data_IF_330269982055
#
_entry.id   IF_330269982055
#
_cell.length_a   1.000
_cell.length_b   1.000
_cell.length_c   1.000
_cell.angle_alpha   90.00
_cell.angle_beta   90.00
_cell.angle_gamma   90.00
#
_symmetry.space_group_name_H-M   'P 1'
#
loop_
_entity.id
_entity.type
_entity.pdbx_description
1 polymer ?
#
# COMPACT_ATOMS: atom_id res chain seq x y z
N UNK A 1 23.99 30.01 -4.85
CA UNK A 1 22.37 29.62 -5.08
C UNK A 1 22.64 27.58 -4.92
N UNK A 2 23.90 27.52 -5.49
CA UNK A 2 24.26 25.70 -5.40
C UNK A 2 24.48 25.33 -4.20
N UNK A 3 24.69 25.98 -3.37
CA UNK A 3 25.00 25.85 -2.01
C UNK A 3 23.62 25.23 -0.79
N UNK A 4 22.76 26.54 -1.18
CA UNK A 4 21.12 25.85 -0.66
C UNK A 4 20.47 25.13 -0.76
N UNK A 5 20.57 24.64 -2.19
CA UNK A 5 20.42 23.14 -2.79
C UNK A 5 20.53 22.08 -2.03
N UNK A 6 22.03 22.06 -2.13
CA UNK A 6 22.58 20.89 -1.37
C UNK A 6 22.43 20.71 0.12
N UNK A 7 22.18 21.73 0.80
CA UNK A 7 21.79 21.45 2.50
C UNK A 7 20.19 21.22 2.43
N UNK A 8 19.73 21.42 1.68
CA UNK A 8 18.07 20.85 1.33
C UNK A 8 17.97 19.68 0.70
N UNK A 9 18.96 19.15 0.02
CA UNK A 9 18.87 17.61 -0.49
C UNK A 9 19.58 16.68 1.02
N UNK A 10 20.22 16.70 1.51
CA UNK A 10 21.17 16.65 2.67
C UNK A 10 19.78 16.54 3.33
N UNK A 11 18.75 17.32 4.18
CA UNK A 11 17.93 17.20 5.11
C UNK A 11 16.79 16.48 4.61
N UNK A 12 16.98 16.52 2.84
CA UNK A 12 15.63 15.44 2.50
C UNK A 12 16.06 13.74 2.64
N UNK A 13 16.97 13.42 2.36
CA UNK A 13 17.96 12.31 2.32
C UNK A 13 17.94 12.17 3.70
N UNK A 14 18.16 12.61 4.93
CA UNK A 14 18.17 12.67 6.52
C UNK A 14 17.02 11.89 7.01
N UNK A 15 15.70 12.91 6.47
CA UNK A 15 14.19 12.67 6.55
C UNK A 15 13.74 11.20 6.13
N UNK A 16 14.52 11.02 4.70
CA UNK A 16 13.73 9.27 4.21
C UNK A 16 14.55 8.65 4.87
N UNK A 17 15.66 8.61 5.29
CA UNK A 17 16.48 7.75 6.39
C UNK A 17 15.48 7.68 7.35
N UNK A 18 15.26 8.40 8.14
CA UNK A 18 15.03 8.36 9.84
C UNK A 18 13.11 8.14 9.42
N UNK A 19 12.81 8.12 8.33
CA UNK A 19 11.44 7.64 8.24
C UNK A 19 11.07 5.99 7.90
N UNK A 20 12.01 5.48 7.25
CA UNK A 20 12.24 4.82 6.69
C UNK A 20 12.68 3.66 7.85
N UNK A 21 13.62 4.15 8.43
CA UNK A 21 14.37 3.32 9.39
C UNK A 21 13.12 3.45 10.95
N UNK A 22 12.74 4.21 11.07
CA UNK A 22 10.89 4.54 12.31
C UNK A 22 10.26 3.57 11.39
N UNK A 23 9.73 3.44 10.19
CA UNK A 23 8.94 2.69 9.44
C UNK A 23 9.14 1.15 9.80
N UNK A 24 10.52 0.94 9.05
CA UNK A 24 10.83 -0.36 9.47
C UNK A 24 10.95 -1.03 10.83
N UNK A 25 11.26 -0.40 12.07
CA UNK A 25 10.84 -0.31 13.39
C UNK A 25 9.61 -0.58 13.07
N UNK A 26 8.92 0.34 13.29
CA UNK A 26 7.48 -0.31 13.54
C UNK A 26 6.58 -0.89 12.61
N UNK A 27 6.86 -1.46 11.45
CA UNK A 27 6.65 -2.74 10.82
C UNK A 27 7.20 -3.92 11.48
N UNK A 28 8.26 -4.20 12.19
CA UNK A 28 8.77 -4.77 13.31
C UNK A 28 8.18 -4.98 14.76
N UNK A 29 7.57 -4.41 14.81
CA UNK A 29 6.93 -4.36 15.57
C UNK A 29 5.41 -4.36 15.63
N UNK A 30 4.70 -6.31 15.86
CA UNK A 30 3.65 -6.52 16.09
C UNK A 30 4.26 -7.79 16.59
N UNK A 31 3.30 -7.80 18.04
CA UNK A 31 3.66 -9.37 18.64
C UNK A 31 2.58 -10.38 17.74
N UNK A 32 3.34 -11.65 17.52
CA UNK A 32 2.52 -12.32 16.95
C UNK A 32 2.03 -13.63 17.81
N UNK A 33 0.53 -13.46 18.46
CA UNK A 33 0.00 -14.51 19.32
C UNK A 33 0.27 -15.93 18.49
N UNK A 34 0.18 -16.97 19.25
CA UNK A 34 0.03 -18.15 19.09
C UNK A 34 0.09 -19.06 19.73
N UNK A 35 -0.35 -19.77 19.83
CA UNK A 35 -1.02 -20.38 20.86
C UNK A 35 -1.28 -22.24 20.64
N UNK A 36 -0.75 -23.06 22.54
CA UNK A 36 -1.03 -24.52 22.31
C UNK A 36 -2.96 -24.37 22.40
N UNK A 37 -3.20 -25.32 21.47
CA UNK A 37 -4.71 -25.60 21.55
C UNK A 37 -4.68 -27.05 22.34
N UNK A 38 -5.34 -27.09 23.35
CA UNK A 38 -6.02 -28.12 24.75
C UNK A 38 -7.15 -28.60 23.96
N UNK A 39 -7.82 -29.85 24.03
CA UNK A 39 -9.22 -30.46 23.84
C UNK A 39 -9.27 -31.25 24.74
N UNK A 40 -10.59 -30.70 25.88
CA UNK A 40 -10.85 -32.06 26.86
C UNK A 40 -12.03 -32.76 26.11
N UNK A 41 -12.24 -34.04 26.69
CA UNK A 41 -13.24 -35.13 26.33
C UNK A 41 -14.39 -34.84 26.11
N UNK A 42 -14.74 -33.80 26.27
CA UNK A 42 -15.94 -33.17 26.47
C UNK A 42 -16.44 -32.30 24.65
N UNK A 43 -15.06 -32.19 24.25
CA UNK A 43 -14.91 -31.25 22.63
C UNK A 43 -14.30 -29.70 23.55
N UNK A 44 -14.69 -29.36 24.53
CA UNK A 44 -14.22 -27.88 25.04
C UNK A 44 -12.79 -27.92 24.36
N UNK A 45 -12.46 -26.50 24.04
CA UNK A 45 -11.59 -25.80 23.51
C UNK A 45 -10.65 -24.86 24.30
N UNK A 46 -9.34 -24.67 24.35
CA UNK A 46 -8.82 -23.59 25.01
C UNK A 46 -7.52 -23.48 24.54
N UNK A 47 -7.46 -22.38 24.14
CA UNK A 47 -6.00 -21.77 23.85
C UNK A 47 -4.85 -20.56 24.29
N UNK A 48 -3.94 -20.96 24.65
CA UNK A 48 -2.66 -20.70 25.31
C UNK A 48 -1.87 -20.17 25.06
N UNK A 49 -1.07 -18.68 25.12
CA UNK A 49 0.05 -18.40 24.70
C UNK A 49 1.01 -19.20 25.12
N UNK A 50 1.70 -19.13 24.04
CA UNK A 50 3.35 -19.76 24.25
C UNK A 50 4.47 -19.13 23.66
N UNK A 51 5.83 -19.63 23.80
CA UNK A 51 7.06 -19.03 23.09
C UNK A 51 8.12 -20.62 22.85
N UNK A 52 8.46 -20.80 21.52
CA UNK A 52 8.90 -21.53 20.88
C UNK A 52 10.37 -22.09 21.89
N UNK A 53 11.29 -22.96 22.07
CA UNK A 53 12.30 -22.76 22.42
C UNK A 53 13.36 -22.50 21.23
N UNK A 54 14.83 -22.18 21.77
CA UNK A 54 15.32 -21.59 20.59
C UNK A 54 16.39 -22.98 20.35
N UNK A 55 16.02 -23.85 20.32
CA UNK A 55 16.61 -25.59 20.30
C UNK A 55 15.53 -26.33 19.83
N UNK A 56 15.62 -27.39 19.71
CA UNK A 56 14.71 -28.23 18.96
C UNK A 56 14.83 -28.57 17.66
N UNK A 57 13.68 -29.48 17.64
CA UNK A 57 13.45 -29.21 15.82
C UNK A 57 12.21 -28.48 15.75
N UNK A 58 11.54 -28.04 14.69
CA UNK A 58 10.76 -27.10 14.62
C UNK A 58 9.19 -28.09 14.34
N UNK A 59 8.47 -27.69 15.14
CA UNK A 59 7.10 -28.12 14.91
C UNK A 59 6.16 -28.89 13.15
N UNK A 60 5.82 -29.83 12.93
CA UNK A 60 5.24 -30.52 11.60
C UNK A 60 4.23 -28.73 11.26
N UNK A 61 4.54 -29.44 9.63
CA UNK A 61 3.14 -28.08 9.32
C UNK A 61 1.60 -28.18 9.97
N UNK A 62 1.53 -29.33 10.18
CA UNK A 62 -0.19 -30.20 10.46
C UNK A 62 -0.04 -29.81 11.90
N UNK A 63 0.70 -29.71 12.69
CA UNK A 63 0.97 -29.31 14.07
C UNK A 63 1.69 -30.55 14.88
N UNK A 64 1.54 -30.84 16.26
CA UNK A 64 1.94 -32.11 16.67
C UNK A 64 1.03 -32.08 18.17
N UNK A 65 0.07 -32.93 17.67
CA UNK A 65 -1.17 -33.47 18.59
C UNK A 65 -0.81 -34.56 19.91
N UNK A 66 -1.08 -34.53 20.99
CA UNK A 66 -0.09 -35.23 21.97
C UNK A 66 -0.91 -35.44 23.24
N UNK A 67 -0.63 -36.26 23.64
CA UNK A 67 -1.28 -36.64 25.19
C UNK A 67 -0.58 -35.69 26.22
N UNK A 68 -1.02 -35.10 26.97
CA UNK A 68 -0.29 -34.15 28.05
C UNK A 68 -0.35 -35.15 29.10
N UNK A 69 1.13 -35.12 29.62
CA UNK A 69 1.61 -35.79 30.99
C UNK A 69 2.79 -35.09 32.15
N UNK A 70 2.24 -35.07 33.05
CA UNK A 70 2.68 -33.83 33.93
C UNK A 70 4.32 -35.01 34.49
N UNK A 71 5.44 -34.07 34.40
CA UNK A 71 6.71 -35.01 34.83
C UNK A 71 6.49 -35.42 36.26
N UNK A 72 7.05 -36.57 36.07
CA UNK A 72 7.74 -37.17 37.28
C UNK A 72 9.24 -37.32 37.23
N UNK A 73 10.14 -36.74 38.16
CA UNK A 73 10.11 -35.85 38.97
C UNK A 73 9.63 -34.30 38.32
N UNK A 74 8.84 -33.40 38.77
CA UNK A 74 7.98 -32.40 38.38
C UNK A 74 8.91 -31.13 37.27
N UNK A 75 10.21 -31.46 38.11
CA UNK A 75 11.69 -30.16 37.51
C UNK A 75 11.80 -30.70 36.04
N UNK A 76 11.99 -32.05 36.11
CA UNK A 76 12.74 -32.78 35.19
C UNK A 76 14.36 -32.78 35.30
N UNK A 77 14.70 -32.01 36.36
CA UNK A 77 16.57 -32.05 36.29
C UNK A 77 16.96 -33.83 36.33
N UNK A 78 16.25 -34.61 37.02
CA UNK A 78 16.62 -36.15 36.55
C UNK A 78 16.52 -37.04 35.46
N UNK A 79 16.56 -37.85 34.92
CA UNK A 79 15.63 -38.98 34.43
C UNK A 79 14.05 -39.31 34.93
N UNK A 80 13.47 -38.43 34.27
CA UNK A 80 11.83 -38.65 34.01
C UNK A 80 11.18 -40.20 33.76
N UNK A 81 10.31 -40.62 34.73
CA UNK A 81 9.07 -41.58 34.10
C UNK A 81 8.70 -41.60 32.78
N UNK A 82 9.11 -42.63 32.22
CA UNK A 82 8.78 -43.08 30.41
C UNK A 82 7.06 -42.62 29.96
N UNK A 83 6.75 -42.17 29.34
CA UNK A 83 5.57 -42.28 29.28
C UNK A 83 4.47 -43.66 29.19
N UNK A 84 3.22 -43.73 29.55
CA UNK A 84 2.40 -44.81 29.58
C UNK A 84 2.40 -45.80 28.01
N UNK A 85 2.73 -47.31 28.49
CA UNK A 85 3.02 -47.91 27.49
C UNK A 85 1.13 -47.87 26.37
N UNK A 86 1.58 -47.87 25.39
CA UNK A 86 0.34 -47.86 24.16
C UNK A 86 0.74 -49.03 23.75
N UNK A 87 -0.84 -50.09 23.44
CA UNK A 87 -0.68 -51.23 22.81
C UNK A 87 -1.09 -51.18 21.39
N UNK A 88 -1.62 -49.80 20.39
CA UNK A 88 -1.81 -49.57 18.97
C UNK A 88 -2.22 -47.86 18.89
N UNK A 89 -1.89 -46.94 19.67
CA UNK A 89 -2.58 -45.99 19.65
C UNK A 89 -1.56 -45.00 18.94
N UNK A 90 -1.81 -44.20 17.58
CA UNK A 90 -0.21 -43.80 17.15
C UNK A 90 0.10 -42.17 18.07
N UNK A 91 -1.13 -41.91 18.94
CA UNK A 91 -0.43 -40.55 19.67
C UNK A 91 0.53 -40.38 19.79
N UNK A 92 1.02 -38.88 20.14
CA UNK A 92 2.25 -38.59 20.71
C UNK A 92 2.07 -38.52 22.05
N UNK A 93 3.36 -38.61 22.77
CA UNK A 93 3.25 -37.86 24.28
C UNK A 93 3.20 -36.99 24.59
N UNK A 94 3.05 -35.89 25.26
CA UNK A 94 3.95 -34.32 25.62
C UNK A 94 4.29 -34.53 27.04
N UNK A 95 5.43 -33.95 27.46
CA UNK A 95 5.61 -33.65 29.00
C UNK A 95 5.39 -32.38 29.72
N UNK A 96 4.62 -32.15 30.52
CA UNK A 96 4.22 -30.80 31.12
C UNK A 96 5.94 -30.65 32.51
N UNK A 97 6.83 -29.68 31.91
CA UNK A 97 7.97 -30.03 32.90
C UNK A 97 7.69 -28.19 34.07
N UNK A 98 7.88 -28.48 35.25
CA UNK A 98 8.11 -27.06 35.71
C UNK A 98 9.47 -26.63 35.73
N UNK A 99 9.26 -25.54 35.56
CA UNK A 99 10.59 -24.68 35.47
C UNK A 99 11.76 -24.66 36.82
N UNK A 100 12.55 -23.78 36.99
CA UNK A 100 13.37 -24.00 38.47
C UNK A 100 14.81 -25.01 38.18
N UNK A 101 15.39 -25.51 39.57
CA UNK A 101 16.85 -26.13 39.67
C UNK A 101 17.97 -26.26 38.57
N UNK A 102 17.34 -26.62 37.24
CA UNK A 102 18.31 -26.65 36.43
C UNK A 102 18.00 -25.55 34.86
N UNK A 103 18.57 -26.04 34.23
CA UNK A 103 18.41 -25.09 33.00
C UNK A 103 17.58 -25.82 32.19
N UNK A 104 16.34 -25.27 30.70
CA UNK A 104 15.84 -26.07 30.23
C UNK A 104 16.68 -26.52 29.55
N UNK A 105 17.61 -26.89 28.47
CA UNK A 105 18.49 -28.10 27.87
C UNK A 105 18.54 -28.96 28.41
N UNK A 106 18.63 -29.37 29.80
CA UNK A 106 18.78 -30.46 30.95
C UNK A 106 17.40 -30.98 31.02
N UNK A 107 16.11 -30.15 30.91
CA UNK A 107 14.70 -30.61 31.57
C UNK A 107 14.66 -31.51 30.13
N UNK A 108 14.69 -30.74 28.67
CA UNK A 108 14.09 -31.47 27.43
C UNK A 108 14.83 -32.35 26.94
N UNK A 109 16.16 -32.78 27.65
CA UNK A 109 17.13 -33.63 27.49
C UNK A 109 16.30 -34.70 28.37
N UNK A 110 16.44 -34.90 28.90
CA UNK A 110 15.37 -35.44 30.02
C UNK A 110 14.28 -36.11 29.61
N UNK A 111 13.35 -34.80 28.86
CA UNK A 111 11.87 -35.99 28.40
C UNK A 111 12.27 -36.41 27.46
N UNK A 112 13.00 -36.52 26.25
CA UNK A 112 13.40 -36.32 24.81
C UNK A 112 13.89 -38.30 25.42
N UNK A 113 14.65 -38.58 26.46
CA UNK A 113 15.41 -40.02 26.73
C UNK A 113 14.72 -40.85 27.32
N UNK A 114 13.60 -40.14 27.94
CA UNK A 114 12.32 -40.98 28.54
C UNK A 114 11.13 -41.27 27.38
N UNK A 115 11.65 -40.57 26.47
CA UNK A 115 10.72 -41.00 25.06
C UNK A 115 9.53 -40.29 24.17
N UNK A 116 9.45 -38.62 25.21
CA UNK A 116 8.50 -37.81 24.56
C UNK A 116 8.54 -37.36 23.34
N UNK A 117 7.42 -37.01 22.99
CA UNK A 117 7.90 -35.99 21.53
C UNK A 117 7.87 -34.46 21.24
N UNK A 118 7.15 -34.46 22.47
CA UNK A 118 7.61 -32.84 23.17
C UNK A 118 7.52 -32.72 24.22
N UNK A 119 8.18 -31.31 24.69
CA UNK A 119 7.85 -30.77 26.05
C UNK A 119 7.41 -29.59 26.63
N UNK A 120 6.59 -29.02 27.45
CA UNK A 120 5.53 -27.58 27.53
C UNK A 120 6.71 -27.80 29.01
N UNK A 121 7.19 -25.96 29.20
CA UNK A 121 8.26 -25.78 30.27
C UNK A 121 7.74 -24.95 30.97
N UNK A 122 7.33 -25.10 32.01
CA UNK A 122 5.93 -23.77 32.47
C UNK A 122 6.81 -22.96 33.36
N UNK A 123 6.42 -21.61 33.96
CA UNK A 123 6.66 -20.30 34.34
C UNK A 123 6.35 -21.20 36.09
N UNK A 124 7.08 -20.42 37.29
CA UNK A 124 6.80 -20.30 38.35
C UNK A 124 6.51 -19.74 38.80
N UNK A 125 5.17 -18.87 39.84
CA UNK A 125 4.53 -17.72 40.58
C UNK A 125 5.02 -16.50 39.44
N UNK A 126 4.37 -16.88 38.16
CA UNK A 126 4.59 -15.98 36.92
C UNK A 126 4.06 -16.10 35.92
N UNK A 127 3.37 -15.38 34.74
CA UNK A 127 3.11 -15.68 33.37
C UNK A 127 3.62 -15.14 32.40
N UNK A 128 4.61 -14.48 32.68
CA UNK A 128 5.75 -13.85 31.86
C UNK A 128 6.14 -15.20 31.20
N UNK A 129 6.40 -14.77 29.75
CA UNK A 129 6.99 -15.98 29.04
C UNK A 129 8.51 -15.20 28.85
N UNK A 130 9.05 -16.75 28.70
CA UNK A 130 10.51 -16.72 29.04
C UNK A 130 11.48 -17.55 27.78
N UNK A 131 12.37 -16.89 27.09
CA UNK A 131 13.17 -17.43 25.90
C UNK A 131 13.97 -18.79 26.26
N UNK A 132 13.52 -20.03 25.87
CA UNK A 132 14.68 -20.84 26.41
C UNK A 132 15.38 -21.04 25.82
N UNK A 133 16.50 -21.21 26.22
CA UNK A 133 17.64 -21.14 25.00
C UNK A 133 18.84 -22.17 26.36
N UNK A 134 20.24 -22.45 25.44
CA UNK A 134 21.41 -22.99 26.24
C UNK A 134 22.26 -22.56 25.55
N UNK A 135 23.56 -22.32 26.59
CA UNK A 135 25.44 -22.06 25.96
C UNK A 135 25.93 -23.07 25.70
N UNK A 136 25.57 -24.42 25.74
CA UNK A 136 26.38 -25.68 26.02
C UNK A 136 25.25 -26.23 24.19
N UNK A 137 26.63 -25.76 23.43
CA UNK A 137 26.03 -26.06 21.87
C UNK A 137 25.80 -27.85 21.74
N UNK A 138 27.02 -28.86 22.55
CA UNK A 138 26.98 -29.80 22.52
C UNK A 138 25.43 -30.71 22.82
N UNK A 139 25.16 -29.93 23.91
CA UNK A 139 23.87 -30.69 24.63
C UNK A 139 22.38 -30.15 23.23
N UNK A 140 22.98 -29.16 22.75
CA UNK A 140 21.59 -28.38 21.68
C UNK A 140 21.57 -29.48 20.70
N UNK A 141 22.60 -29.94 20.12
CA UNK A 141 22.77 -30.75 18.91
C UNK A 141 22.43 -32.17 19.71
N UNK A 142 22.04 -32.64 20.57
CA UNK A 142 21.47 -33.43 20.90
C UNK A 142 19.93 -33.33 21.28
N UNK A 143 19.53 -32.23 21.04
CA UNK A 143 17.48 -32.05 21.44
C UNK A 143 17.72 -31.92 20.21
N UNK A 144 16.05 -33.04 19.62
CA UNK A 144 15.84 -33.12 18.87
C UNK A 144 14.08 -33.20 19.09
N UNK A 145 13.61 -33.15 20.11
CA UNK A 145 12.11 -32.77 20.19
C UNK A 145 11.26 -31.05 20.15
N UNK A 146 10.39 -30.74 19.56
CA UNK A 146 10.09 -29.48 20.24
C UNK A 146 9.92 -29.13 21.34
N UNK A 147 10.10 -27.80 21.46
CA UNK A 147 9.58 -27.63 23.35
C UNK A 147 9.31 -26.43 23.12
N UNK A 148 8.26 -25.64 23.87
CA UNK A 148 7.17 -24.28 24.06
C UNK A 148 7.23 -24.10 25.50
N UNK A 149 7.39 -22.53 25.89
CA UNK A 149 7.52 -21.92 26.87
C UNK A 149 5.92 -21.68 27.37
N UNK A 150 5.41 -21.42 28.91
CA UNK A 150 3.86 -21.34 28.96
C UNK A 150 4.23 -20.31 30.30
N UNK A 151 3.61 -19.61 30.46
CA UNK A 151 2.48 -19.16 31.57
C UNK A 151 2.16 -20.06 32.74
N UNK A 152 2.45 -19.72 34.30
CA UNK A 152 1.88 -20.63 35.03
C UNK A 152 0.37 -21.00 35.22
N UNK A 153 -0.85 -20.25 35.16
CA UNK A 153 -1.73 -19.97 34.98
C UNK A 153 -2.62 -20.71 33.62
N UNK A 154 -1.79 -20.26 33.08
CA UNK A 154 -1.94 -21.74 31.76
C UNK A 154 -1.81 -22.82 31.97
N UNK A 155 -0.13 -23.12 32.62
CA UNK A 155 -0.03 -24.78 33.56
C UNK A 155 -1.10 -25.28 34.00
N UNK A 156 -1.25 -24.58 34.96
CA UNK A 156 -2.53 -24.99 35.78
C UNK A 156 -3.55 -25.24 35.60
N UNK A 157 -4.19 -24.97 34.48
CA UNK A 157 -5.15 -24.84 33.36
C UNK A 157 -5.46 -26.50 32.87
N UNK A 158 -4.14 -25.90 31.82
CA UNK A 158 -3.67 -27.83 31.73
C UNK A 158 -3.25 -29.08 32.45
N UNK A 159 -2.89 -28.66 33.37
CA UNK A 159 -3.07 -29.78 34.37
C UNK A 159 -4.30 -30.30 34.90
N UNK A 160 -5.19 -29.28 35.34
CA UNK A 160 -6.72 -29.45 36.03
C UNK A 160 -7.61 -29.71 35.00
N UNK A 161 -7.44 -29.76 33.66
CA UNK A 161 -8.45 -29.98 32.72
C UNK A 161 -8.11 -31.28 31.68
N UNK A 162 -6.93 -31.11 31.18
CA UNK A 162 -6.40 -31.47 29.62
C UNK A 162 -5.26 -32.88 30.02
N UNK A 163 -5.22 -33.17 30.94
CA UNK A 163 -4.23 -34.51 31.48
C UNK A 163 -4.58 -35.43 30.23
N UNK A 164 -3.45 -36.32 30.28
CA UNK A 164 -4.15 -38.01 29.56
C UNK A 164 -4.80 -38.57 30.72
N UNK A 165 -4.77 -38.96 31.62
CA UNK A 165 -5.64 -39.03 33.10
C UNK A 165 -7.72 -39.10 32.47
N UNK A 166 -7.67 -37.75 32.18
CA UNK A 166 -8.77 -37.11 31.89
C UNK A 166 -9.32 -37.17 30.41
N UNK A 167 -8.57 -37.71 29.76
CA UNK A 167 -8.81 -38.36 28.34
C UNK A 167 -8.11 -36.69 27.68
N UNK A 168 -7.91 -35.60 28.11
CA UNK A 168 -7.82 -34.23 27.11
C UNK A 168 -6.14 -34.52 26.32
N UNK A 169 -5.88 -33.77 25.16
CA UNK A 169 -5.08 -33.55 24.22
C UNK A 169 -4.48 -32.11 24.26
N UNK A 170 -3.77 -32.27 23.39
CA UNK A 170 -2.97 -30.67 23.33
C UNK A 170 -2.19 -30.70 21.85
N UNK A 171 -2.55 -29.88 21.05
CA UNK A 171 -2.15 -29.83 19.70
C UNK A 171 -1.04 -28.46 20.03
N UNK A 172 0.27 -29.07 20.01
CA UNK A 172 1.25 -27.37 18.94
C UNK A 172 0.85 -27.39 17.92
N UNK A 173 0.77 -25.95 17.42
CA UNK A 173 0.67 -25.98 16.32
C UNK A 173 1.77 -24.86 15.82
N UNK A 174 2.60 -24.84 15.27
CA UNK A 174 3.86 -24.70 15.04
C UNK A 174 2.97 -22.78 14.58
N UNK A 175 4.01 -21.94 14.60
CA UNK A 175 3.88 -20.39 14.06
C UNK A 175 3.71 -20.27 13.03
N UNK A 176 2.81 -20.39 12.20
CA UNK A 176 2.31 -20.00 10.77
C UNK A 176 2.23 -18.12 10.78
N UNK A 177 3.55 -17.88 11.08
CA UNK A 177 3.32 -16.63 10.29
C UNK A 177 3.26 -16.18 9.22
N UNK A 178 2.42 -16.79 8.14
CA UNK A 178 2.24 -16.00 6.78
C UNK A 178 1.76 -14.62 7.16
N UNK A 179 3.04 -14.15 7.14
CA UNK A 179 2.29 -12.41 7.64
C UNK A 179 2.31 -11.70 6.16
N UNK A 180 0.69 -12.45 5.70
CA UNK A 180 -0.41 -11.70 4.87
C UNK A 180 -0.05 -10.18 5.19
N UNK A 181 0.40 -9.61 6.39
CA UNK A 181 0.60 -8.19 6.37
C UNK A 181 1.85 -7.88 5.72
N UNK A 182 2.86 -8.62 6.10
CA UNK A 182 4.62 -8.13 5.69
C UNK A 182 4.23 -7.99 4.01
N UNK A 183 3.45 -8.74 3.16
CA UNK A 183 3.41 -8.50 1.88
C UNK A 183 1.89 -7.49 1.39
N UNK A 184 1.06 -7.38 1.98
CA UNK A 184 0.35 -6.25 2.12
C UNK A 184 0.50 -4.71 1.87
N UNK A 185 1.95 -4.81 2.84
CA UNK A 185 2.38 -3.25 2.86
C UNK A 185 3.29 -2.61 1.91
N UNK A 186 4.19 -3.55 1.93
CA UNK A 186 5.14 -3.25 0.43
C UNK A 186 3.95 -3.06 -0.62
N UNK A 187 3.18 -3.70 -0.80
CA UNK A 187 2.08 -3.78 -1.97
C UNK A 187 1.36 -2.05 -1.79
N UNK A 188 1.38 -1.68 -0.89
CA UNK A 188 0.01 -0.51 -0.62
C UNK A 188 1.62 0.98 -0.68
N UNK A 189 2.72 0.45 -0.28
CA UNK A 189 3.56 1.39 -0.55
C UNK A 189 3.87 1.41 -1.90
N UNK A 190 3.65 0.63 -2.67
CA UNK A 190 3.97 0.57 -4.24
C UNK A 190 2.91 1.30 -4.86
N UNK A 191 1.41 1.12 -4.36
CA UNK A 191 0.05 1.72 -5.08
C UNK A 191 0.46 3.55 -4.83
N UNK A 192 0.96 3.68 -3.71
CA UNK A 192 1.07 4.97 -2.71
C UNK A 192 1.99 5.81 -4.22
N UNK A 193 3.05 5.33 -3.81
CA UNK A 193 4.21 5.99 -5.27
C UNK A 193 3.58 6.17 -6.65
N UNK A 194 2.85 5.23 -7.82
CA UNK A 194 1.95 5.11 -8.46
C UNK A 194 1.20 6.24 -8.25
N UNK A 195 0.56 6.52 -7.29
CA UNK A 195 -0.67 7.65 -7.36
C UNK A 195 0.34 9.07 -7.41
N UNK A 196 1.01 9.47 -6.07
CA UNK A 196 2.21 10.47 -6.54
C UNK A 196 2.30 10.37 -7.88
N UNK A 197 3.13 9.38 -8.78
CA UNK A 197 3.68 10.06 -9.63
C UNK A 197 2.64 10.41 -10.80
N UNK A 198 1.28 9.89 -10.57
CA UNK A 198 0.20 10.47 -11.63
C UNK A 198 -0.17 11.55 -10.88
N UNK A 199 -0.28 12.23 -9.82
CA UNK A 199 -0.52 13.52 -9.82
C UNK A 199 0.99 14.40 -9.92
N UNK A 200 1.54 14.06 -9.42
CA UNK A 200 3.02 15.03 -10.13
C UNK A 200 2.86 14.98 -11.76
N UNK A 201 2.70 14.13 -12.36
CA UNK A 201 2.29 14.34 -13.59
C UNK A 201 0.87 15.41 -13.98
N UNK A 202 0.10 15.14 -13.44
CA UNK A 202 -1.07 16.15 -13.34
C UNK A 202 -1.09 17.16 -12.98
N UNK A 203 -0.33 17.62 -12.06
CA UNK A 203 0.34 18.87 -11.65
C UNK A 203 1.37 19.59 -12.94
N UNK A 204 2.46 18.58 -13.24
CA UNK A 204 3.43 19.44 -14.23
C UNK A 204 2.82 19.31 -15.61
N UNK A 205 1.51 18.86 -15.85
CA UNK A 205 1.12 19.12 -16.99
C UNK A 205 0.29 20.54 -16.95
N UNK A 206 -0.40 20.86 -16.13
CA UNK A 206 -1.77 21.24 -15.43
C UNK A 206 -0.58 22.47 -15.58
N UNK A 207 0.77 22.63 -15.08
CA UNK A 207 1.23 24.06 -15.24
C UNK A 207 2.12 24.51 -16.61
N UNK A 208 2.00 23.34 -17.00
CA UNK A 208 2.57 23.46 -18.68
C UNK A 208 1.89 24.31 -19.27
N UNK A 209 0.12 23.39 -19.27
CA UNK A 209 -0.61 23.97 -20.17
C UNK A 209 -0.77 25.13 -19.74
N UNK A 210 -1.04 25.35 -18.32
CA UNK A 210 -1.27 26.95 -18.17
C UNK A 210 -0.02 28.27 -18.40
N UNK A 211 1.23 27.40 -18.76
CA UNK A 211 2.25 27.91 -18.71
C UNK A 211 2.27 28.43 -20.08
N UNK A 212 2.02 27.51 -21.12
CA UNK A 212 1.58 27.59 -22.56
C UNK A 212 0.56 28.58 -23.14
N UNK A 213 -0.52 28.64 -22.53
CA UNK A 213 -1.57 29.39 -22.68
C UNK A 213 -1.03 30.76 -21.86
N UNK A 214 0.01 31.15 -21.19
CA UNK A 214 0.31 32.60 -20.91
C UNK A 214 1.27 33.11 -21.98
N UNK A 215 2.35 32.07 -22.70
CA UNK A 215 3.30 32.45 -23.48
C UNK A 215 3.29 32.84 -24.92
N UNK A 216 1.57 32.63 -25.14
CA UNK A 216 0.93 32.87 -26.44
C UNK A 216 0.21 34.08 -26.68
N UNK A 217 0.63 34.82 -25.41
CA UNK A 217 -0.54 36.65 -25.43
C UNK A 217 -0.01 37.48 -25.56
N UNK A 218 0.41 38.83 -26.47
CA UNK A 218 1.15 39.63 -26.69
C UNK A 218 0.42 41.11 -25.61
N UNK A 219 1.69 41.26 -24.49
CA UNK A 219 1.19 42.07 -23.95
C UNK A 219 1.13 43.77 -24.42
N UNK A 220 -0.08 44.41 -24.08
CA UNK A 220 -0.72 45.24 -24.09
C UNK A 220 0.64 46.38 -24.84
N UNK A 221 1.78 46.67 -23.93
CA UNK A 221 2.52 47.47 -24.23
C UNK A 221 3.55 47.43 -25.51
N UNK A 222 3.51 46.13 -25.83
CA UNK A 222 4.38 45.61 -26.91
C UNK A 222 3.52 45.91 -28.19
N UNK A 223 2.03 45.81 -28.24
CA UNK A 223 1.07 46.35 -29.37
C UNK A 223 1.45 47.39 -29.73
N UNK A 224 1.44 48.54 -28.38
CA UNK A 224 0.96 50.02 -28.97
C UNK A 224 2.45 50.59 -29.47
N UNK A 225 3.24 49.35 -29.86
CA UNK A 225 4.72 49.97 -30.23
C UNK A 225 4.75 49.44 -32.29
N UNK A 226 4.05 49.10 -32.36
CA UNK A 226 3.27 48.60 -33.51
C UNK A 226 2.79 49.75 -34.28
N UNK A 227 2.97 50.17 -35.86
CA UNK A 227 3.18 51.24 -36.64
C UNK A 227 1.44 50.97 -36.37
N UNK A 228 0.84 52.07 -36.58
CA UNK A 228 -0.34 51.94 -36.75
C UNK A 228 -0.66 53.76 -38.17
N UNK A 229 -1.54 53.45 -39.10
CA UNK A 229 -1.81 53.94 -40.36
C UNK A 229 -3.24 54.20 -40.35
N UNK A 230 -3.37 55.73 -40.75
CA UNK A 230 -4.52 55.83 -40.80
C UNK A 230 -5.26 55.66 -42.11
N UNK A 231 -5.69 55.30 -42.41
CA UNK A 231 -6.01 54.76 -44.40
C UNK A 231 -7.26 55.72 -45.17
N UNK A 232 -6.55 56.11 -45.61
CA UNK A 232 -7.37 57.38 -47.01
C UNK A 232 -7.40 56.40 -48.54
N UNK A 233 -8.85 57.21 -48.47
CA UNK A 233 -9.50 56.27 -49.96
C UNK A 233 -8.46 57.16 -51.04
N UNK A 234 -7.99 56.69 -52.44
CA UNK A 234 -7.78 57.84 -53.38
C UNK A 234 -6.29 57.90 -53.11
N UNK A 235 -5.66 58.07 -51.96
CA UNK A 235 -4.38 58.43 -51.78
C UNK A 235 -2.71 57.34 -51.96
N UNK A 236 -3.45 56.40 -52.74
CA UNK A 236 -2.54 55.52 -53.49
C UNK A 236 -2.03 54.08 -52.15
N UNK A 237 -3.07 54.31 -51.20
CA UNK A 237 -2.71 53.17 -50.09
C UNK A 237 -2.16 51.49 -50.66
N UNK A 238 -1.88 50.69 -50.48
CA UNK A 238 -1.63 49.47 -51.28
C UNK A 238 -2.85 48.44 -50.05
N UNK A 239 -3.61 48.92 -49.36
CA UNK A 239 -4.17 47.77 -48.92
C UNK A 239 -5.60 48.11 -49.32
N UNK A 240 -6.49 47.27 -49.39
CA UNK A 240 -8.04 47.35 -49.77
C UNK A 240 -8.87 46.67 -48.52
N UNK A 241 -8.42 45.42 -48.07
CA UNK A 241 -9.27 45.23 -47.62
C UNK A 241 -8.52 44.03 -46.43
N UNK A 242 -9.55 43.78 -45.04
CA UNK A 242 -8.88 43.52 -43.99
C UNK A 242 -9.40 41.61 -43.79
N UNK A 243 -8.14 40.99 -43.58
CA UNK A 243 -8.38 39.63 -43.74
C UNK A 243 -8.90 38.79 -42.35
N UNK A 244 -9.18 40.10 -42.24
CA UNK A 244 -10.22 39.89 -40.66
C UNK A 244 -11.16 39.34 -40.58
N UNK A 245 -12.12 40.53 -41.07
CA UNK A 245 -13.54 41.07 -40.95
C UNK A 245 -14.54 40.78 -42.43
N UNK A 246 -13.30 40.87 -42.98
CA UNK A 246 -13.35 40.74 -44.73
C UNK A 246 -13.92 42.00 -45.25
N UNK A 247 -13.72 43.04 -44.61
CA UNK A 247 -14.69 44.73 -45.13
C UNK A 247 -12.91 44.63 -45.30
N UNK A 248 -13.51 45.86 -46.95
CA UNK A 248 -12.61 46.98 -47.30
C UNK A 248 -12.78 48.35 -46.35
N UNK A 249 -11.37 48.23 -46.57
CA UNK A 249 -11.15 50.08 -45.57
C UNK A 249 -11.75 51.33 -45.98
N UNK A 250 -12.16 51.99 -44.95
CA UNK A 250 -13.02 53.46 -45.17
C UNK A 250 -11.91 54.58 -44.51
N UNK A 251 -12.50 55.42 -45.48
CA UNK A 251 -11.39 56.93 -44.94
C UNK A 251 -11.57 56.68 -43.64
N UNK A 252 -10.70 57.51 -42.95
CA UNK A 252 -9.74 57.30 -41.81
C UNK A 252 -9.54 56.38 -40.77
N UNK A 253 -10.19 55.13 -41.34
CA UNK A 253 -9.85 53.91 -40.55
C UNK A 253 -8.29 53.79 -40.14
N UNK A 254 -8.63 53.19 -38.51
CA UNK A 254 -7.31 52.77 -38.04
C UNK A 254 -6.16 51.27 -38.84
N UNK A 255 -5.70 51.55 -39.65
CA UNK A 255 -4.53 50.13 -39.32
C UNK A 255 -3.48 50.05 -38.93
N UNK A 256 -3.24 48.53 -38.19
CA UNK A 256 -1.81 48.24 -37.56
C UNK A 256 -1.85 47.59 -38.93
N UNK A 257 -0.27 47.91 -38.94
CA UNK A 257 0.63 47.47 -39.85
C UNK A 257 1.68 46.48 -39.11
N UNK A 258 1.80 45.11 -39.23
CA UNK A 258 2.65 43.89 -38.77
C UNK A 258 3.90 44.33 -39.48
N UNK A 259 4.64 43.69 -38.57
CA UNK A 259 6.38 43.91 -39.00
C UNK A 259 6.99 42.91 -40.38
N UNK A 260 5.71 41.95 -40.77
CA UNK A 260 5.47 41.19 -41.99
C UNK A 260 4.78 42.19 -43.31
N UNK A 261 4.46 43.01 -42.90
CA UNK A 261 4.14 44.42 -43.83
C UNK A 261 2.16 43.73 -43.98
N UNK A 262 1.75 43.28 -43.59
CA UNK A 262 0.44 43.03 -43.35
C UNK A 262 -0.38 43.86 -42.34
N UNK A 263 -1.17 44.60 -43.04
CA UNK A 263 -2.15 45.66 -42.36
C UNK A 263 -3.78 44.90 -42.04
N UNK A 264 -4.37 45.63 -41.10
CA UNK A 264 -5.41 44.76 -40.37
C UNK A 264 -5.99 46.37 -39.41
N UNK A 265 -7.62 46.14 -39.59
CA UNK A 265 -7.92 47.14 -38.78
C UNK A 265 -7.77 46.80 -37.55
N UNK A 266 -7.08 47.78 -36.20
CA UNK A 266 -6.62 47.87 -35.06
C UNK A 266 -7.66 46.78 -34.40
N UNK A 267 -9.09 47.24 -34.56
CA UNK A 267 -10.12 46.50 -33.90
C UNK A 267 -10.29 45.11 -33.86
N UNK A 268 -9.59 44.70 -35.02
CA UNK A 268 -9.65 43.09 -35.37
C UNK A 268 -8.50 42.19 -35.16
N UNK A 269 -7.30 43.20 -35.20
CA UNK A 269 -6.32 41.96 -34.89
C UNK A 269 -5.50 42.30 -33.47
N UNK A 270 -5.74 43.21 -32.48
CA UNK A 270 -5.54 43.76 -31.32
C UNK A 270 -6.16 42.67 -30.71
N UNK A 271 -7.41 42.05 -30.55
CA UNK A 271 -8.16 41.25 -29.66
C UNK A 271 -7.24 39.67 -30.28
N UNK A 272 -6.88 39.57 -31.50
CA UNK A 272 -5.82 38.54 -32.25
C UNK A 272 -4.58 38.25 -31.15
N UNK A 273 -3.90 38.55 -31.43
CA UNK A 273 -2.69 39.13 -30.86
C UNK A 273 -2.30 39.15 -29.15
N UNK A 274 -3.83 39.67 -28.50
CA UNK A 274 -3.80 39.67 -27.01
C UNK A 274 -3.92 38.47 -26.74
N UNK A 275 -5.23 38.17 -27.00
CA UNK A 275 -5.80 36.98 -26.65
C UNK A 275 -6.00 35.28 -27.55
N UNK A 276 -5.31 35.70 -28.43
CA UNK A 276 -5.03 34.35 -29.04
C UNK A 276 -4.01 33.87 -29.71
N UNK A 277 -3.08 34.68 -29.96
CA UNK A 277 -1.84 33.86 -30.48
C UNK A 277 -0.92 35.31 -31.31
N UNK A 278 0.52 35.44 -31.02
CA UNK A 278 1.29 36.90 -31.33
C UNK A 278 1.90 36.46 -33.09
N UNK A 279 0.98 35.98 -33.35
CA UNK A 279 1.31 35.60 -34.82
C UNK A 279 0.41 36.02 -36.15
N UNK A 280 1.03 36.48 -37.32
CA UNK A 280 0.07 37.47 -38.57
C UNK A 280 -0.96 35.90 -38.61
N UNK A 281 -2.21 36.40 -38.78
CA UNK A 281 -3.34 35.90 -39.25
C UNK A 281 -3.03 34.98 -41.02
N UNK A 282 -2.56 36.07 -41.88
CA UNK A 282 -2.26 35.62 -42.88
C UNK A 282 -0.73 34.80 -43.21
N UNK A 283 0.40 35.37 -42.66
CA UNK A 283 1.69 34.49 -42.79
C UNK A 283 2.10 33.76 -41.73
N UNK A 284 1.29 34.03 -40.94
CA UNK A 284 1.62 33.04 -38.97
C UNK A 284 3.20 33.34 -38.92
N UNK A 285 3.84 34.25 -39.26
CA UNK A 285 4.96 35.28 -38.48
C UNK A 285 4.85 35.80 -37.35
N UNK A 286 5.66 35.56 -36.50
CA UNK A 286 5.76 36.11 -35.07
C UNK A 286 6.06 37.86 -35.20
N UNK A 287 5.38 38.51 -34.52
CA UNK A 287 4.50 39.75 -34.85
C UNK A 287 6.18 40.58 -33.67
N UNK A 288 6.78 39.62 -32.90
CA UNK A 288 7.81 40.41 -32.01
C UNK A 288 9.23 39.40 -32.43
N UNK A 289 10.57 40.05 -32.82
CA UNK A 289 11.36 38.82 -32.47
C UNK A 289 11.95 38.95 -31.49
N UNK A 290 12.40 37.53 -30.42
CA UNK A 290 12.95 36.91 -29.24
C UNK A 290 13.81 38.34 -29.23
N UNK A 291 14.44 39.18 -28.65
CA UNK A 291 15.29 39.88 -27.88
C UNK A 291 15.02 39.79 -26.47
N UNK A 292 15.58 38.69 -25.98
CA UNK A 292 16.37 38.46 -24.54
C UNK A 292 15.28 38.62 -23.58
N UNK A 293 14.71 37.60 -22.96
CA UNK A 293 14.75 37.16 -21.75
C UNK A 293 15.30 35.42 -21.63
N UNK A 294 16.39 35.59 -21.10
CA UNK A 294 17.13 34.65 -20.50
C UNK A 294 16.56 33.34 -19.76
N UNK A 295 15.42 32.56 -20.48
CA UNK A 295 15.00 31.42 -19.82
C UNK A 295 15.13 30.33 -20.45
N UNK A 296 16.16 29.24 -20.84
CA UNK A 296 16.39 27.92 -20.69
C UNK A 296 15.16 26.93 -21.91
N UNK A 297 15.33 27.50 -22.92
CA UNK A 297 15.04 27.22 -24.34
C UNK A 297 15.91 25.41 -24.08
N UNK A 298 14.97 24.97 -24.21
CA UNK A 298 14.94 23.12 -24.18
C UNK A 298 14.38 23.01 -25.07
N UNK A 299 13.76 23.29 -26.16
CA UNK A 299 13.17 22.61 -27.50
C UNK A 299 13.95 21.43 -27.76
N UNK A 300 12.60 20.37 -27.73
CA UNK A 300 12.82 19.07 -27.53
C UNK A 300 11.26 18.98 -28.39
N UNK A 301 10.99 19.78 -29.28
CA UNK A 301 9.68 19.40 -30.25
C UNK A 301 10.42 18.55 -31.33
N UNK A 302 9.95 17.29 -31.34
CA UNK A 302 9.98 16.61 -32.24
C UNK A 302 8.61 16.72 -33.19
N UNK A 303 8.50 17.18 -34.55
CA UNK A 303 7.64 16.96 -35.03
C UNK A 303 7.02 15.63 -35.86
N UNK A 304 6.00 16.06 -35.85
CA UNK A 304 5.24 14.49 -35.81
C UNK A 304 4.62 15.04 -37.59
N UNK A 305 5.54 13.88 -38.09
CA UNK A 305 4.91 13.80 -40.05
C UNK A 305 3.53 13.71 -39.70
N UNK A 306 2.71 13.96 -40.19
CA UNK A 306 1.55 13.82 -41.06
C UNK A 306 1.82 13.06 -42.19
N UNK A 307 1.38 11.93 -42.43
CA UNK A 307 0.81 11.32 -43.74
C UNK A 307 -0.28 11.29 -44.04
N UNK A 308 -0.33 11.93 -45.26
CA UNK A 308 -1.78 11.81 -45.56
C UNK A 308 -2.32 10.79 -46.43
N UNK A 309 -3.60 10.37 -46.24
CA UNK A 309 -4.27 9.08 -46.52
C UNK A 309 -4.89 9.74 -47.67
N UNK A 310 -3.89 8.67 -49.42
CA UNK A 310 -4.81 8.81 -50.53
C UNK A 310 -4.30 7.64 -50.84
N UNK A 311 -5.25 6.66 -50.91
CA UNK A 311 -5.07 5.21 -52.08
C UNK A 311 -5.65 6.00 -53.43
N UNK A 312 -4.95 5.19 -54.71
CA UNK A 312 -5.32 3.85 -55.39
C UNK A 312 -4.68 3.15 -56.06
N UNK A 313 -4.18 1.87 -56.01
CA UNK A 313 -4.23 1.16 -57.24
C UNK A 313 -3.36 0.60 -57.87
N UNK A 314 -2.48 -0.97 -57.88
CA UNK A 314 -2.32 -1.60 -59.29
C UNK A 314 -1.06 -2.32 -59.74
N UNK A 315 -0.40 -2.86 -59.01
CA UNK A 315 0.28 -4.00 -59.18
C UNK A 315 1.39 -4.04 -60.53
N UNK A 316 2.19 -4.80 -60.68
CA UNK A 316 2.56 -6.13 -60.09
C UNK A 316 4.32 -6.44 -60.63
N UNK A 317 5.57 -6.77 -59.87
CA UNK A 317 6.30 -8.20 -60.84
C UNK A 317 7.50 -8.13 -59.37
N UNK A 318 7.29 -9.22 -58.88
CA UNK A 318 8.46 -10.24 -58.95
C UNK A 318 9.70 -9.96 -58.65
N UNK A 319 10.20 -10.92 -57.75
CA UNK A 319 10.48 -12.39 -57.15
C UNK A 319 11.07 -12.97 -56.17
N UNK A 320 11.26 -13.96 -55.59
CA UNK A 320 12.45 -14.35 -54.73
C UNK A 320 12.74 -14.39 -53.74
N UNK A 321 13.09 -15.16 -52.48
CA UNK A 321 12.44 -16.72 -52.19
C UNK A 321 12.56 -16.74 -51.04
N UNK A 322 11.48 -18.17 -50.08
CA UNK A 322 11.79 -18.77 -49.22
C UNK A 322 12.06 -18.81 -48.03
N UNK A 323 12.39 -19.25 -46.69
CA UNK A 323 11.14 -20.51 -46.44
C UNK A 323 10.03 -20.38 -45.16
N UNK A 324 9.13 -20.87 -44.98
CA UNK A 324 8.72 -22.24 -44.09
C UNK A 324 9.21 -22.17 -43.21
N UNK A 325 8.26 -22.16 -41.97
CA UNK A 325 6.67 -23.23 -41.91
C UNK A 325 6.02 -22.39 -40.96
N UNK A 326 4.61 -22.51 -40.80
CA UNK A 326 3.82 -23.25 -40.75
C UNK A 326 3.36 -23.39 -39.16
N UNK A 327 1.50 -23.53 -38.93
CA UNK A 327 -0.03 -23.58 -39.53
C UNK A 327 -0.91 -23.89 -38.24
N UNK A 328 -2.21 -23.65 -38.01
CA UNK A 328 -3.52 -24.04 -37.99
C UNK A 328 -3.96 -23.00 -37.06
N UNK A 329 -4.54 -22.49 -36.92
CA UNK A 329 -6.39 -22.51 -37.89
C UNK A 329 -7.01 -23.43 -36.86
N UNK A 330 -7.80 -22.31 -36.77
CA UNK A 330 -9.37 -22.44 -36.77
C UNK A 330 -10.24 -23.74 -36.77
N UNK A 331 -11.33 -24.03 -35.94
CA UNK A 331 -12.52 -23.99 -36.28
C UNK A 331 -14.03 -23.81 -35.44
N UNK A 332 -14.98 -23.16 -35.43
CA UNK A 332 -16.21 -23.17 -34.83
C UNK A 332 -16.94 -24.29 -34.28
N UNK A 333 -17.82 -23.93 -33.45
CA UNK A 333 -19.26 -23.89 -34.07
C UNK A 333 -20.47 -23.41 -32.94
N UNK A 334 -21.30 -22.65 -33.32
CA UNK A 334 -22.10 -21.97 -33.35
C UNK A 334 -23.28 -23.05 -33.10
N UNK A 335 -24.79 -22.78 -32.29
CA UNK A 335 -25.93 -23.54 -32.39
C UNK A 335 -26.54 -23.70 -31.18
N UNK A 336 -27.74 -23.43 -30.52
CA UNK A 336 -29.32 -22.67 -30.97
C UNK A 336 -29.50 -22.02 -29.79
N UNK A 337 -30.63 -21.61 -30.11
CA UNK A 337 -31.54 -20.47 -29.10
C UNK A 337 -33.09 -21.03 -29.09
N UNK A 338 -33.90 -20.57 -27.97
CA UNK A 338 -35.28 -20.63 -27.81
C UNK A 338 -35.55 -19.69 -26.36
N UNK A 339 -35.64 -18.69 -26.35
CA UNK A 339 -37.34 -17.80 -26.67
C UNK A 339 -38.78 -18.04 -26.37
N UNK A 340 -39.27 -17.02 -25.48
CA UNK A 340 -40.16 -16.51 -25.08
C UNK A 340 -40.52 -15.72 -23.25
N UNK A 341 -40.41 -14.32 -23.60
CA UNK A 341 -41.98 -13.29 -23.78
C UNK A 341 -42.72 -13.58 -21.85
N UNK A 342 -42.96 -12.65 -21.18
CA UNK A 342 -43.18 -11.86 -21.58
C UNK A 342 -44.51 -11.13 -20.58
N UNK A 343 -44.58 -10.56 -19.34
CA UNK A 343 -46.00 -9.99 -18.74
C UNK A 343 -45.30 -9.22 -17.70
N UNK A 344 -45.95 -7.83 -18.04
CA UNK A 344 -45.92 -6.87 -17.77
C UNK A 344 -46.45 -5.85 -15.83
N UNK A 345 -46.08 -4.75 -15.92
CA UNK A 345 -46.03 -3.58 -14.93
C UNK A 345 -47.65 -4.24 -13.71
N UNK A 346 -47.02 -3.72 -12.81
CA UNK A 346 -47.80 -2.52 -12.19
C UNK A 346 -47.08 -1.20 -10.83
N UNK A 347 -47.10 -0.48 -11.07
CA UNK A 347 -46.71 1.20 -10.29
C UNK A 347 -48.04 1.22 -9.17
N UNK A 348 -47.78 1.70 -8.21
CA UNK A 348 -48.14 2.25 -7.06
C UNK A 348 -47.45 3.33 -5.68
N UNK A 349 -47.23 4.69 -6.56
CA UNK A 349 -46.82 5.29 -5.15
C UNK A 349 -47.94 5.78 -4.40
N UNK A 350 -47.97 5.73 -3.04
CA UNK A 350 -48.68 6.56 -2.35
C UNK A 350 -48.29 7.23 -1.09
N UNK A 351 -47.31 8.33 -0.77
CA UNK A 351 -47.74 9.27 0.50
C UNK A 351 -48.64 8.85 0.93
N UNK A 352 -48.44 9.15 3.03
CA UNK A 352 -48.73 10.66 3.71
C UNK A 352 -48.04 10.63 4.95
N UNK A 353 -47.88 11.63 5.18
CA UNK A 353 -47.29 12.78 6.13
C UNK A 353 -47.51 12.35 7.49
N UNK A 354 -47.24 12.75 8.72
CA UNK A 354 -47.37 13.37 9.83
C UNK A 354 -46.24 13.97 10.93
N UNK A 355 -45.99 15.02 11.11
CA UNK A 355 -44.97 15.79 11.94
C UNK A 355 -45.30 15.45 13.64
N UNK A 356 -44.12 15.44 13.96
CA UNK A 356 -43.97 16.23 15.64
C UNK A 356 -42.89 16.58 15.94
N UNK A 357 -42.47 17.86 16.14
CA UNK A 357 -40.89 18.61 16.33
C UNK A 357 -40.79 18.77 17.98
N UNK A 358 -40.01 17.96 19.05
CA UNK A 358 -39.53 18.79 20.02
C UNK A 358 -38.19 17.96 20.65
N UNK A 359 -37.03 19.21 20.62
CA UNK A 359 -37.06 19.94 21.14
C UNK A 359 -35.78 20.16 22.38
N UNK A 360 -34.72 19.88 22.37
CA UNK A 360 -33.49 20.55 23.18
C UNK A 360 -33.30 19.82 24.55
N UNK A 361 -32.33 19.54 24.71
CA UNK A 361 -31.57 19.59 25.93
C UNK A 361 -29.95 19.52 25.66
N UNK A 362 -28.87 19.95 25.59
CA UNK A 362 -27.37 19.73 25.82
C UNK A 362 -27.45 19.78 27.24
N UNK A 363 -26.48 18.87 27.77
CA UNK A 363 -25.94 18.92 28.59
C UNK A 363 -24.57 18.18 29.00
N UNK A 364 -23.38 18.96 28.69
CA UNK A 364 -21.56 18.07 28.63
C UNK A 364 -21.30 18.36 29.96
N UNK A 365 -21.40 16.72 30.03
CA UNK A 365 -20.32 16.68 31.61
C UNK A 365 -18.92 15.80 31.53
N UNK A 366 -18.29 17.04 32.11
CA UNK A 366 -16.47 17.21 31.80
C UNK A 366 -16.48 16.10 33.29
N UNK A 367 -15.68 14.83 33.07
CA UNK A 367 -15.07 14.25 33.68
C UNK A 367 -13.82 15.00 34.66
N UNK A 368 -13.06 15.34 35.56
CA UNK A 368 -12.01 15.69 35.88
C UNK A 368 -11.20 14.38 37.00
N UNK A 369 -10.27 13.91 36.56
CA UNK A 369 -9.02 13.15 36.93
C UNK A 369 -8.80 13.97 38.40
N UNK A 370 -8.41 13.03 39.39
CA UNK A 370 -7.47 13.58 40.48
C UNK A 370 -7.54 12.05 41.52
N UNK A 371 -5.92 11.85 41.90
CA UNK A 371 -5.70 10.64 42.36
C UNK A 371 -5.62 10.35 44.12
N UNK A 372 -5.70 9.46 44.09
CA UNK A 372 -6.02 8.90 46.27
C UNK A 372 -4.89 7.59 46.44
N UNK A 373 -3.43 8.46 47.01
CA UNK A 373 -2.69 7.92 47.51
C UNK A 373 -3.07 6.99 48.61
N UNK A 374 -2.03 5.87 48.57
CA UNK A 374 -1.53 5.08 49.77
C UNK A 374 -2.22 5.29 50.95
N UNK A 375 -1.89 3.68 51.79
CA UNK A 375 -2.19 3.38 52.71
C UNK A 375 -1.02 2.20 53.21
N UNK A 376 -0.36 2.95 54.11
CA UNK A 376 0.79 2.13 55.07
C UNK A 376 0.34 0.87 55.82
N UNK A 377 0.88 0.16 56.22
CA UNK A 377 0.69 -0.69 56.92
C UNK A 377 1.20 -0.83 58.19
N UNK A 378 0.38 -0.53 59.72
CA UNK A 378 0.91 -0.38 60.99
C UNK A 378 1.24 -2.02 61.81
N UNK A 379 2.30 -2.14 62.13
CA UNK A 379 2.89 -2.76 63.21
C UNK A 379 1.97 -2.87 64.74
N UNK A 380 2.07 -3.61 65.28
CA UNK A 380 1.30 -3.73 66.55
C UNK A 380 1.92 -4.84 67.51
N UNK A 381 2.68 -5.25 67.72
CA UNK A 381 3.13 -6.08 68.52
C UNK A 381 2.72 -5.94 69.87
N UNK A 382 2.54 -7.30 70.67
CA UNK A 382 2.72 -8.04 72.53
C UNK A 382 2.12 -7.25 73.44
N UNK A 383 1.13 -7.82 74.09
CA UNK A 383 1.70 -8.67 75.70
C UNK A 383 0.95 -9.86 75.48
#
# INVERSE_FOLDING_TARGET
MLLSIGMLMLSATQIYTIVTVQLFAFLNLLPVEADILAYNLENGTQTFDDLPARFGYRLPAEGLKGFLINSKPENACEPIAPPPLRDNSSGAFIVLIRRLECNFDVKVLNAQRAGYKAAIVHNVDSDDLISMGSNDIEILKKIDIPSVFIGETSANSLKEEFTYEKGGHVVLIPEFSLPLEYYLIPFLIIVGICLILIVIFMITKFVQDRHRARRNRLRKDQLKKLPVHKFKKGEGDEYDVCAICLDEYEDGDKLRILPCSHAYHCKCVDPWLTKTKKTCPVCKQKVVPSQGDSDSETDSSQEENEVSENTPLLRPLASVSTQSFGALSESHSHQNMTESSEYEEDDNDNIDSSDAENGMNEESVVVQLQPSEDREYRVANTV
#
